data_IF_817617074110
#
_entry.id   IF_817617074110
#
_cell.length_a   1.000
_cell.length_b   1.000
_cell.length_c   1.000
_cell.angle_alpha   90.00
_cell.angle_beta   90.00
_cell.angle_gamma   90.00
#
_symmetry.space_group_name_H-M   'P 1'
#
loop_
_entity.id
_entity.type
_entity.pdbx_description
1 polymer ?
#
# COMPACT_ATOMS: atom_id res chain seq x y z
N UNK A 1 -14.81 -28.42 19.76
CA UNK A 1 -14.09 -27.04 19.92
C UNK A 1 -14.08 -26.22 18.58
N UNK A 2 -14.99 -25.18 18.75
CA UNK A 2 -15.12 -24.62 17.59
C UNK A 2 -13.41 -23.68 17.35
N UNK A 3 -13.13 -24.33 16.01
CA UNK A 3 -11.73 -23.64 15.52
C UNK A 3 -12.21 -22.24 15.35
N UNK A 4 -11.57 -20.98 15.77
CA UNK A 4 -11.58 -19.72 15.40
C UNK A 4 -10.39 -19.57 14.14
N UNK A 5 -10.92 -18.56 13.04
CA UNK A 5 -10.85 -18.35 12.13
C UNK A 5 -9.12 -17.48 12.44
N UNK A 6 -7.98 -17.28 11.79
CA UNK A 6 -7.01 -16.59 11.87
C UNK A 6 -7.06 -15.30 11.49
N UNK A 7 -6.98 -14.23 11.77
CA UNK A 7 -6.91 -12.71 11.81
C UNK A 7 -6.14 -13.01 10.27
N UNK A 8 -6.08 -12.49 9.31
CA UNK A 8 -5.88 -12.16 7.96
C UNK A 8 -5.65 -10.60 7.70
N UNK A 9 -4.16 -10.66 7.55
CA UNK A 9 -3.94 -9.46 6.97
C UNK A 9 -3.29 -9.88 4.93
N UNK A 10 -4.57 -9.28 4.37
CA UNK A 10 -3.67 -9.27 2.73
C UNK A 10 -3.34 -8.24 2.57
N UNK A 11 -2.22 -8.79 1.61
CA UNK A 11 -1.74 -7.00 0.96
C UNK A 11 -1.69 -7.14 -0.96
N UNK A 12 -2.24 -5.91 -1.21
CA UNK A 12 -2.44 -6.34 -2.65
C UNK A 12 -2.03 -4.66 -3.41
N UNK A 13 -1.48 -4.86 -4.65
CA UNK A 13 -1.51 -3.53 -5.22
C UNK A 13 -2.69 -2.34 -5.51
N UNK A 14 -4.07 -2.93 -5.16
CA UNK A 14 -5.16 -2.27 -5.34
C UNK A 14 -6.11 -3.08 -4.58
N UNK A 15 -7.31 -2.23 -4.27
CA UNK A 15 -8.54 -3.04 -3.51
C UNK A 15 -9.13 -4.07 -4.81
N UNK A 16 -9.58 -3.03 -5.92
CA UNK A 16 -10.49 -3.47 -7.03
C UNK A 16 -9.76 -3.29 -8.10
N UNK A 17 -9.26 -4.56 -8.56
CA UNK A 17 -8.41 -4.72 -10.19
C UNK A 17 -9.12 -5.71 -10.53
N UNK A 18 -8.31 -6.34 -11.87
CA UNK A 18 -8.39 -7.67 -11.99
C UNK A 18 -7.33 -8.63 -11.80
N UNK A 19 -7.02 -9.78 -11.59
CA UNK A 19 -6.38 -10.27 -11.72
C UNK A 19 -6.13 -11.24 -10.28
N UNK A 20 -5.06 -10.90 -9.56
CA UNK A 20 -4.72 -11.50 -8.12
C UNK A 20 -5.30 -10.54 -7.29
N UNK A 21 -5.47 -9.02 -7.69
CA UNK A 21 -6.15 -8.34 -6.77
C UNK A 21 -7.97 -8.37 -6.24
N UNK A 22 -8.22 -9.37 -7.81
CA UNK A 22 -9.48 -9.73 -7.30
C UNK A 22 -9.39 -11.04 -6.40
N UNK A 23 -8.31 -11.73 -6.89
CA UNK A 23 -8.21 -13.21 -5.45
C UNK A 23 -8.29 -12.61 -4.15
N UNK A 24 -7.46 -11.92 -3.83
CA UNK A 24 -7.09 -11.01 -2.79
C UNK A 24 -7.99 -10.31 -2.03
N UNK A 25 -8.89 -9.73 -3.05
CA UNK A 25 -10.52 -9.57 -2.47
C UNK A 25 -11.62 -10.35 -1.92
N UNK A 26 -11.82 -10.97 -2.98
CA UNK A 26 -12.74 -12.32 -2.77
C UNK A 26 -12.42 -12.97 -1.44
N UNK A 27 -11.21 -13.46 -1.06
CA UNK A 27 -10.52 -14.01 -0.05
C UNK A 27 -10.32 -13.43 1.22
N UNK A 28 -11.19 -11.63 0.87
CA UNK A 28 -10.97 -10.93 2.20
C UNK A 28 -12.12 -11.13 2.33
N UNK A 29 -12.98 -11.15 1.58
CA UNK A 29 -14.63 -10.90 1.92
C UNK A 29 -15.22 -12.43 2.20
N UNK A 30 -14.39 -12.86 1.79
CA UNK A 30 -15.03 -14.72 2.37
C UNK A 30 -14.71 -15.02 3.99
N UNK A 31 -13.89 -14.69 4.18
CA UNK A 31 -12.68 -14.65 5.34
C UNK A 31 -14.29 -13.72 6.76
N UNK A 32 -14.15 -12.55 6.27
CA UNK A 32 -15.44 -11.81 6.81
C UNK A 32 -16.62 -12.39 6.61
N UNK A 33 -17.35 -13.00 6.11
CA UNK A 33 -18.61 -13.49 5.67
C UNK A 33 -18.91 -14.86 6.55
N UNK A 34 -17.62 -15.48 6.86
CA UNK A 34 -17.67 -16.20 8.07
C UNK A 34 -17.24 -16.11 9.47
N UNK A 35 -17.58 -14.51 9.71
CA UNK A 35 -17.14 -13.92 11.04
C UNK A 35 -15.86 -13.79 11.50
N UNK A 36 -15.01 -14.08 10.33
CA UNK A 36 -13.24 -13.86 10.39
C UNK A 36 -13.15 -12.58 10.30
N UNK A 37 -11.50 -12.22 11.23
CA UNK A 37 -11.30 -11.13 11.04
C UNK A 37 -9.85 -10.90 9.65
N UNK A 38 -10.35 -9.91 9.10
CA UNK A 38 -10.14 -9.89 7.81
C UNK A 38 -9.99 -8.06 7.55
N UNK A 39 -8.52 -7.63 6.92
CA UNK A 39 -8.03 -6.44 6.84
C UNK A 39 -7.34 -6.73 5.27
N UNK A 40 -7.25 -5.60 4.92
CA UNK A 40 -6.86 -5.45 3.07
C UNK A 40 -5.84 -3.71 3.09
N UNK A 41 -4.55 -4.42 3.04
CA UNK A 41 -3.57 -3.46 3.45
C UNK A 41 -3.21 -3.27 1.43
N UNK A 42 -3.37 -2.02 0.73
CA UNK A 42 -3.43 -1.67 -0.73
C UNK A 42 -2.59 -0.56 -1.24
N UNK A 43 -2.08 -1.01 -2.45
CA UNK A 43 -1.37 0.40 -3.15
C UNK A 43 -1.65 1.43 -3.30
N UNK A 44 -3.33 1.81 -3.62
CA UNK A 44 -4.08 1.89 -4.05
C UNK A 44 -5.56 1.85 -3.50
N UNK A 45 -6.48 2.97 -3.09
CA UNK A 45 -7.95 2.49 -2.49
C UNK A 45 -9.01 3.00 -3.92
N UNK A 46 -9.77 2.17 -4.43
CA UNK A 46 -10.12 2.45 -5.62
C UNK A 46 -12.17 2.63 -5.58
N UNK A 47 -12.45 1.36 -4.21
CA UNK A 47 -13.39 1.51 -3.89
C UNK A 47 -13.56 1.62 -2.51
N UNK A 48 -14.55 1.71 -2.05
CA UNK A 48 -14.89 1.20 -0.61
C UNK A 48 -14.89 0.03 0.22
N UNK A 49 -14.51 -0.62 0.00
CA UNK A 49 -14.27 -2.41 0.11
C UNK A 49 -14.24 -2.44 1.90
N UNK A 50 -15.06 -2.75 2.87
CA UNK A 50 -14.39 -2.87 4.04
C UNK A 50 -13.81 -3.13 5.01
N UNK A 51 -12.48 -2.63 5.59
CA UNK A 51 -11.59 -3.20 5.85
C UNK A 51 -10.74 -3.02 4.96
N UNK A 52 -10.48 -2.40 4.11
CA UNK A 52 -9.37 -2.27 3.31
C UNK A 52 -8.43 -0.73 3.06
N UNK A 53 -7.54 -0.58 3.61
CA UNK A 53 -6.59 0.60 3.86
C UNK A 53 -5.55 0.79 3.04
N UNK A 54 -4.92 2.19 2.29
CA UNK A 54 -3.78 2.38 1.72
C UNK A 54 -2.71 2.46 2.38
N UNK A 55 -1.51 1.77 2.07
CA UNK A 55 -0.15 1.62 2.84
C UNK A 55 0.18 3.40 3.12
N UNK A 56 0.02 3.53 4.15
CA UNK A 56 0.68 5.23 4.28
C UNK A 56 2.22 5.41 4.09
N UNK A 57 2.34 5.21 2.82
CA UNK A 57 4.18 5.49 2.74
C UNK A 57 5.05 6.67 3.01
N UNK A 58 3.77 7.38 2.78
CA UNK A 58 4.23 8.49 3.15
C UNK A 58 4.39 9.56 4.62
N UNK A 59 3.39 8.71 5.32
CA UNK A 59 4.12 8.86 7.23
C UNK A 59 5.43 8.78 7.22
N UNK A 60 5.90 7.49 6.06
CA UNK A 60 7.29 7.06 7.50
C UNK A 60 8.50 7.63 6.45
N UNK A 61 7.86 8.24 5.20
CA UNK A 61 9.70 9.39 4.27
C UNK A 61 9.70 10.65 5.11
N UNK A 62 10.43 11.06 4.48
CA UNK A 62 11.20 12.29 5.10
C UNK A 62 10.22 13.16 5.19
N UNK A 63 10.83 14.18 6.40
CA UNK A 63 9.69 15.60 6.72
C UNK A 63 10.07 16.19 5.24
N UNK A 64 10.94 16.50 4.63
CA UNK A 64 10.85 17.22 2.88
C UNK A 64 10.16 16.13 2.17
N UNK A 65 9.82 15.39 2.04
CA UNK A 65 8.95 14.44 0.65
C UNK A 65 7.92 14.65 1.19
N UNK A 66 7.45 14.53 2.34
CA UNK A 66 6.06 14.98 3.23
C UNK A 66 5.72 15.84 2.76
N UNK A 67 6.38 17.29 2.74
CA UNK A 67 6.61 18.75 2.63
C UNK A 67 5.49 18.67 1.44
N UNK A 68 6.58 18.18 0.71
CA UNK A 68 6.18 18.37 -0.90
C UNK A 68 4.87 17.76 -1.48
N UNK A 69 4.88 16.02 -1.10
CA UNK A 69 3.60 15.22 -1.49
C UNK A 69 2.29 16.52 -0.95
N UNK A 70 2.24 16.94 0.30
CA UNK A 70 0.89 17.71 1.18
C UNK A 70 1.14 19.48 0.07
N UNK A 71 2.16 19.76 -0.58
CA UNK A 71 2.04 20.71 -1.45
C UNK A 71 1.21 20.32 -2.84
N UNK A 72 2.05 19.48 -3.12
CA UNK A 72 1.52 18.67 -4.55
C UNK A 72 -0.27 18.39 -4.29
N UNK A 73 -0.24 17.54 -3.62
CA UNK A 73 -1.79 17.73 -3.21
C UNK A 73 -2.90 18.38 -2.76
N UNK A 74 -2.48 19.94 -2.18
CA UNK A 74 -3.04 20.76 -1.75
C UNK A 74 -3.45 21.62 -3.70
N UNK A 75 -2.21 21.59 -4.28
CA UNK A 75 -2.36 22.10 -5.86
C UNK A 75 -3.71 21.36 -6.49
N UNK A 76 -3.27 20.04 -6.40
CA UNK A 76 -3.95 18.48 -7.40
C UNK A 76 -5.92 19.42 -7.09
N UNK A 77 -5.87 19.29 -5.20
CA UNK A 77 -7.22 19.72 -4.96
C UNK A 77 -8.18 20.21 -5.74
N UNK A 78 -7.44 21.90 -6.57
CA UNK A 78 -7.76 22.64 -7.25
C UNK A 78 -8.17 22.50 -8.93
N UNK A 79 -7.62 21.27 -9.14
CA UNK A 79 -7.61 21.14 -10.65
C UNK A 79 -8.23 20.17 -10.84
N UNK A 80 -8.35 19.50 -11.76
CA UNK A 80 -9.45 17.97 -12.58
C UNK A 80 -8.30 17.08 -12.71
N UNK A 81 -6.88 17.69 -13.18
CA UNK A 81 -6.09 16.82 -14.09
C UNK A 81 -4.92 17.12 -13.13
N UNK A 82 -3.92 16.33 -12.44
CA UNK A 82 -2.83 16.38 -12.04
C UNK A 82 -1.87 16.62 -13.11
N UNK A 83 -1.38 17.91 -12.76
CA UNK A 83 -0.43 18.62 -13.86
C UNK A 83 1.32 17.80 -13.76
N UNK A 84 1.35 17.29 -15.42
CA UNK A 84 2.83 17.15 -15.54
C UNK A 84 3.73 17.35 -14.71
N UNK A 85 3.90 19.03 -14.33
CA UNK A 85 4.59 19.58 -13.67
C UNK A 85 4.70 19.24 -12.25
N UNK A 86 3.41 19.36 -11.81
CA UNK A 86 3.41 18.96 -10.39
C UNK A 86 3.90 17.26 -10.45
N UNK A 87 3.44 16.33 -11.33
CA UNK A 87 4.21 15.10 -11.17
C UNK A 87 5.69 15.31 -11.01
N UNK A 88 6.11 15.74 -11.95
CA UNK A 88 7.60 15.85 -11.57
C UNK A 88 8.60 16.64 -10.57
N UNK A 89 8.00 17.58 -10.54
CA UNK A 89 8.28 18.30 -8.83
C UNK A 89 8.44 17.37 -8.30
N UNK A 90 7.06 16.49 -7.83
CA UNK A 90 6.94 15.51 -6.54
C UNK A 90 8.24 14.07 -6.80
N UNK A 91 8.65 14.14 -8.21
CA UNK A 91 9.90 13.42 -8.16
C UNK A 91 11.29 13.82 -7.97
N UNK A 92 11.02 14.83 -8.92
CA UNK A 92 12.55 15.50 -9.44
C UNK A 92 13.20 16.10 -7.65
N UNK A 93 11.82 16.66 -7.13
CA UNK A 93 12.43 17.78 -5.77
C UNK A 93 11.95 16.80 -4.65
N UNK A 94 10.90 16.06 -4.74
CA UNK A 94 10.40 15.58 -3.43
C UNK A 94 10.75 14.57 -3.09
N UNK A 95 11.34 13.60 -3.97
CA UNK A 95 11.87 12.46 -4.27
C UNK A 95 13.15 12.07 -4.92
N UNK A 96 14.26 12.61 -5.12
CA UNK A 96 15.44 12.48 -5.89
C UNK A 96 15.61 11.52 -6.06
N UNK A 97 16.48 10.68 -5.01
CA UNK A 97 17.14 9.84 -4.63
C UNK A 97 15.95 8.35 -5.72
N UNK A 98 15.12 8.36 -4.66
CA UNK A 98 14.20 7.23 -5.53
C UNK A 98 13.62 7.81 -7.14
N UNK A 99 13.66 8.16 -7.75
CA UNK A 99 13.28 9.36 -9.05
C UNK A 99 14.52 8.67 -9.93
N UNK A 100 16.02 8.70 -9.26
CA UNK A 100 17.23 8.94 -9.82
C UNK A 100 17.42 7.01 -10.24
N UNK A 101 16.83 6.28 -8.76
CA UNK A 101 17.19 4.94 -9.09
C UNK A 101 16.08 4.28 -10.09
N UNK A 102 14.82 5.14 -9.99
CA UNK A 102 14.00 4.75 -11.24
C UNK A 102 13.96 4.65 -12.38
N UNK A 103 14.61 5.78 -12.80
CA UNK A 103 15.38 6.15 -13.96
C UNK A 103 16.69 5.52 -14.61
N UNK A 104 17.36 4.79 -13.69
CA UNK A 104 18.67 3.86 -13.43
C UNK A 104 17.86 2.23 -14.23
N UNK A 105 16.51 2.24 -13.99
CA UNK A 105 15.74 1.05 -14.10
C UNK A 105 16.12 0.24 -13.01
N UNK A 106 16.25 0.95 -11.69
CA UNK A 106 16.04 -0.18 -10.27
C UNK A 106 14.57 -0.12 -9.93
N UNK A 107 14.56 -1.18 -9.78
CA UNK A 107 13.32 -1.49 -9.05
C UNK A 107 12.61 -1.24 -7.56
N UNK A 108 11.71 -0.27 -7.97
CA UNK A 108 11.56 0.89 -6.95
C UNK A 108 10.76 -0.24 -5.64
N UNK A 109 11.86 0.38 -4.73
CA UNK A 109 11.54 -0.67 -2.66
C UNK A 109 11.25 0.26 -2.01
N UNK A 110 10.98 1.53 -2.75
CA UNK A 110 10.95 2.82 -1.72
C UNK A 110 8.77 2.61 -1.16
N UNK A 111 8.64 1.50 -0.16
CA UNK A 111 7.20 1.32 0.28
C UNK A 111 7.76 1.01 2.08
N UNK A 112 7.98 1.92 2.39
CA UNK A 112 8.71 2.24 4.05
C UNK A 112 7.75 1.67 4.89
N UNK A 113 6.27 1.56 4.13
CA UNK A 113 4.99 1.16 5.68
C UNK A 113 5.03 -0.19 5.76
N UNK A 114 5.79 -0.98 4.58
CA UNK A 114 6.04 -2.31 4.47
C UNK A 114 6.83 -2.27 6.20
N UNK A 115 7.83 -1.99 6.79
CA UNK A 115 8.16 -2.08 8.00
C UNK A 115 7.07 -2.46 9.55
N UNK A 116 6.11 -1.40 9.28
CA UNK A 116 5.31 -1.20 10.25
C UNK A 116 3.93 -2.53 9.85
N UNK A 117 3.67 -3.26 8.73
CA UNK A 117 2.81 -3.76 7.76
C UNK A 117 1.94 -4.55 8.83
N UNK A 118 2.42 -5.15 9.82
CA UNK A 118 1.63 -6.23 10.67
C UNK A 118 0.80 -5.18 12.13
N UNK A 119 1.66 -3.53 12.20
CA UNK A 119 0.95 -3.01 13.28
C UNK A 119 -0.31 -1.96 12.87
N UNK A 120 -0.63 -1.82 10.98
CA UNK A 120 -1.56 -1.12 10.57
C UNK A 120 -2.81 -1.62 11.28
N UNK A 121 -2.82 -3.06 11.45
CA UNK A 121 -5.03 -3.02 10.94
C UNK A 121 -5.13 -2.49 13.17
N UNK A 122 -6.57 -3.16 13.18
CA UNK A 122 -6.50 -2.91 14.91
C UNK A 122 -6.14 -3.84 15.21
N UNK A 123 -5.31 -4.98 15.18
CA UNK A 123 -5.19 -5.93 16.29
C UNK A 123 -3.94 -6.51 15.06
N UNK A 124 -2.83 -7.06 15.55
CA UNK A 124 -1.91 -8.04 14.81
C UNK A 124 -2.57 -9.51 14.06
N UNK A 125 -2.33 -9.36 13.29
CA UNK A 125 -2.68 -10.36 11.85
C UNK A 125 -2.35 -11.80 12.86
N UNK A 126 -2.76 -13.20 12.49
CA UNK A 126 -1.99 -14.09 12.84
C UNK A 126 -1.91 -14.92 11.47
N UNK A 127 -2.18 -14.37 9.99
CA UNK A 127 -1.46 -14.65 9.26
C UNK A 127 -1.62 -13.47 8.49
N UNK A 128 -0.08 -12.97 7.63
CA UNK A 128 -0.32 -12.15 6.59
C UNK A 128 -0.30 -13.22 5.40
N UNK A 129 -1.04 -12.44 4.35
CA UNK A 129 -1.22 -12.78 2.87
C UNK A 129 -0.94 -11.72 1.92
N UNK A 130 0.22 -12.46 0.88
CA UNK A 130 0.71 -10.89 0.27
C UNK A 130 0.26 -11.73 -1.43
N UNK A 131 -0.26 -10.92 -1.69
CA UNK A 131 -0.58 -11.19 -3.03
C UNK A 131 -0.13 -10.36 -4.29
N UNK A 132 0.54 -11.14 -5.71
CA UNK A 132 1.16 -10.28 -6.24
C UNK A 132 2.05 -8.91 -5.85
N UNK A 133 3.58 -9.91 -5.54
CA UNK A 133 4.57 -9.14 -5.04
C UNK A 133 5.14 -8.41 -5.95
N UNK A 134 4.41 -8.10 -6.70
CA UNK A 134 4.74 -6.67 -8.15
C UNK A 134 5.38 -5.45 -8.18
N UNK A 135 6.40 -4.98 -7.67
CA UNK A 135 6.75 -3.93 -7.81
C UNK A 135 5.83 -3.21 -7.78
N UNK A 136 5.06 -1.93 -7.31
CA UNK A 136 4.57 -1.07 -6.74
C UNK A 136 4.00 -0.82 -5.75
N UNK A 137 3.68 -2.09 -4.51
CA UNK A 137 3.43 -1.57 -3.07
C UNK A 137 3.50 -2.04 -1.88
N UNK A 138 4.54 -2.98 -2.40
CA UNK A 138 5.37 -3.61 -1.07
C UNK A 138 6.96 -3.35 -1.34
N UNK A 139 7.43 -2.98 -0.30
CA UNK A 139 9.40 -3.67 0.06
C UNK A 139 9.63 -5.03 0.41
N UNK A 140 9.81 -5.58 -1.26
CA UNK A 140 10.35 -7.07 -0.81
C UNK A 140 11.35 -7.54 -0.15
N UNK A 141 12.22 -6.58 0.28
CA UNK A 141 13.61 -6.69 1.25
C UNK A 141 12.97 -6.87 2.53
N UNK A 142 12.12 -6.43 2.88
CA UNK A 142 10.97 -6.62 4.39
C UNK A 142 10.35 -8.00 4.78
N UNK A 143 10.43 -8.73 3.47
CA UNK A 143 10.04 -10.44 3.31
C UNK A 143 11.03 -11.74 4.66
N UNK A 144 12.10 -11.08 4.84
CA UNK A 144 12.63 -11.81 5.82
C UNK A 144 12.70 -11.58 7.58
N UNK A 145 11.76 -10.43 7.41
CA UNK A 145 11.50 -10.14 8.72
C UNK A 145 9.48 -10.28 9.21
N UNK A 146 9.20 -10.66 8.29
CA UNK A 146 7.95 -10.38 8.00
C UNK A 146 7.42 -12.01 7.96
N UNK A 147 8.51 -13.15 8.02
CA UNK A 147 8.24 -14.03 8.00
C UNK A 147 8.46 -15.42 9.14
#
# INVERSE_FOLDING_TARGET
>A
MTRRLPAVLQVSAADVLGGAERIARQLHEAVRAQGGESWMAVGVVRSGTPGAFPMPNDAYRSAWTRAWARAAARWEAGHDRPSLAVRLARGLVGNPARWLAWRRGHEDFDYPATRALLELPPRRPDLLHLHNLHPQSFDLRELPALS
#
